data_IF_397493637802
#
_entry.id   IF_397493637802
#
_cell.length_a   1.000
_cell.length_b   1.000
_cell.length_c   1.000
_cell.angle_alpha   90.00
_cell.angle_beta   90.00
_cell.angle_gamma   90.00
#
_symmetry.space_group_name_H-M   'P 1'
#
loop_
_entity.id
_entity.type
_entity.pdbx_description
1 polymer ?
#
# COMPACT_ATOMS: atom_id res chain seq x y z
N UNK A 1 17.66 14.61 -24.77
CA UNK A 1 17.56 15.45 -26.02
C UNK A 1 15.74 14.56 -26.27
N UNK A 2 15.72 13.19 -26.01
CA UNK A 2 14.26 13.03 -26.08
C UNK A 2 13.79 13.54 -24.52
N UNK A 3 14.06 13.50 -23.30
CA UNK A 3 13.33 14.16 -22.19
C UNK A 3 12.64 15.57 -22.71
N UNK A 4 13.63 16.26 -23.41
CA UNK A 4 13.17 17.47 -23.98
C UNK A 4 11.67 17.61 -24.92
N UNK A 5 11.50 16.16 -25.37
CA UNK A 5 10.62 16.41 -26.79
C UNK A 5 9.30 15.82 -25.78
N UNK A 6 9.60 15.20 -24.79
CA UNK A 6 8.67 14.57 -23.96
C UNK A 6 7.91 15.58 -23.48
N UNK A 7 8.53 16.71 -22.60
CA UNK A 7 7.92 18.02 -21.61
C UNK A 7 7.96 19.13 -22.88
N UNK A 8 8.36 18.92 -23.84
CA UNK A 8 7.81 19.20 -25.11
C UNK A 8 5.94 19.36 -25.74
N UNK A 9 6.28 17.96 -26.10
CA UNK A 9 4.72 17.03 -25.99
C UNK A 9 3.87 17.40 -25.03
N UNK A 10 4.36 17.53 -24.25
CA UNK A 10 3.21 17.34 -22.64
C UNK A 10 2.66 18.73 -22.64
N UNK A 11 3.91 20.09 -23.08
CA UNK A 11 3.27 21.22 -23.02
C UNK A 11 2.38 21.38 -24.37
N UNK A 12 2.36 21.25 -25.05
CA UNK A 12 1.62 20.81 -26.15
C UNK A 12 0.40 20.05 -25.88
N UNK A 13 0.34 19.41 -25.22
CA UNK A 13 -0.91 18.71 -24.58
C UNK A 13 -2.06 19.63 -23.92
N UNK A 14 -1.32 20.63 -23.07
CA UNK A 14 -1.61 21.59 -22.41
C UNK A 14 -2.10 22.78 -23.08
N UNK A 15 -2.38 22.81 -24.28
CA UNK A 15 -2.52 24.19 -25.86
C UNK A 15 -1.48 25.00 -25.83
N UNK A 16 -0.61 24.70 -25.90
CA UNK A 16 1.13 25.30 -25.91
C UNK A 16 1.46 24.82 -27.42
N UNK A 17 1.84 25.87 -28.22
CA UNK A 17 2.09 25.79 -29.66
C UNK A 17 3.70 24.97 -29.32
N UNK A 18 4.14 24.54 -30.77
CA UNK A 18 5.48 24.51 -30.47
C UNK A 18 6.73 25.67 -30.11
N UNK A 19 6.22 26.65 -31.23
CA UNK A 19 6.99 28.23 -30.58
C UNK A 19 6.73 28.67 -29.26
N UNK A 20 5.92 28.38 -28.81
CA UNK A 20 5.76 28.60 -27.08
C UNK A 20 6.13 27.26 -25.94
N UNK A 21 6.19 26.15 -26.37
CA UNK A 21 7.25 25.49 -25.47
C UNK A 21 8.69 25.44 -26.04
N UNK A 22 9.01 25.54 -27.17
CA UNK A 22 10.43 25.13 -27.33
C UNK A 22 11.16 26.00 -26.36
N UNK A 23 11.26 27.51 -25.88
CA UNK A 23 11.63 28.24 -24.92
C UNK A 23 11.55 28.23 -23.56
N UNK A 24 10.45 27.89 -23.02
CA UNK A 24 10.27 27.23 -21.45
C UNK A 24 11.22 25.85 -21.97
N UNK A 25 11.12 24.92 -22.47
CA UNK A 25 12.01 23.86 -22.20
C UNK A 25 13.20 24.44 -22.23
N UNK A 26 13.65 25.10 -23.13
CA UNK A 26 15.11 25.64 -23.31
C UNK A 26 15.55 26.31 -21.90
N UNK A 27 14.58 26.77 -21.41
CA UNK A 27 14.74 27.52 -20.21
C UNK A 27 15.16 26.98 -19.04
N UNK A 28 14.28 26.08 -18.78
CA UNK A 28 13.84 24.70 -17.45
C UNK A 28 15.19 24.04 -17.64
N UNK A 29 16.05 23.33 -19.22
CA UNK A 29 16.92 23.07 -19.21
C UNK A 29 18.57 23.47 -18.37
N UNK A 30 18.52 25.37 -18.79
CA UNK A 30 19.17 25.72 -17.60
C UNK A 30 19.71 25.41 -16.12
N UNK A 31 18.47 24.86 -16.09
CA UNK A 31 18.18 24.31 -13.88
C UNK A 31 17.85 23.45 -14.21
N UNK A 32 18.81 22.59 -13.52
CA UNK A 32 18.76 21.14 -13.77
C UNK A 32 17.72 20.28 -12.72
N UNK A 33 17.28 21.29 -11.52
CA UNK A 33 16.38 20.81 -10.36
C UNK A 33 15.42 20.97 -10.82
N UNK A 34 14.82 22.13 -11.65
CA UNK A 34 13.60 22.60 -12.07
C UNK A 34 13.22 21.98 -12.93
N UNK A 35 13.59 21.20 -13.68
CA UNK A 35 13.77 20.47 -15.21
C UNK A 35 13.39 19.49 -14.06
N UNK A 36 14.31 18.56 -13.13
CA UNK A 36 13.84 16.87 -12.52
C UNK A 36 12.30 17.03 -11.82
N UNK A 37 12.22 18.53 -11.39
CA UNK A 37 11.17 18.42 -10.80
C UNK A 37 9.73 18.50 -11.24
N UNK A 38 10.00 18.96 -12.21
CA UNK A 38 8.82 19.50 -13.51
C UNK A 38 8.69 18.01 -14.18
N UNK A 39 9.18 17.30 -14.36
CA UNK A 39 9.27 15.96 -15.77
C UNK A 39 9.24 14.87 -14.37
N UNK A 40 9.72 14.55 -13.14
CA UNK A 40 9.00 13.93 -12.17
C UNK A 40 7.41 14.39 -11.68
N UNK A 41 7.30 15.19 -11.62
CA UNK A 41 5.32 16.06 -11.47
C UNK A 41 4.77 15.83 -12.64
N UNK A 42 4.90 16.29 -13.69
CA UNK A 42 4.09 16.44 -14.69
C UNK A 42 4.18 15.45 -15.80
N UNK A 43 5.49 14.84 -15.88
CA UNK A 43 5.40 13.61 -16.64
C UNK A 43 4.86 12.22 -16.21
N UNK A 44 5.83 12.12 -15.40
CA UNK A 44 5.63 10.80 -13.69
C UNK A 44 4.78 10.49 -13.26
N UNK A 45 3.69 11.75 -12.69
CA UNK A 45 2.79 11.85 -11.58
C UNK A 45 3.57 11.83 -10.16
N UNK A 46 4.81 12.02 -10.07
CA UNK A 46 5.70 11.47 -9.12
C UNK A 46 5.80 12.62 -8.39
N UNK A 47 5.93 12.63 -6.81
CA UNK A 47 6.18 13.49 -5.59
C UNK A 47 7.36 12.75 -5.50
N UNK A 48 8.60 13.86 -5.05
CA UNK A 48 10.01 13.71 -4.94
C UNK A 48 9.81 12.73 -3.51
N UNK A 49 10.19 11.03 -3.17
CA UNK A 49 10.06 10.50 -2.35
C UNK A 49 10.79 10.94 -1.31
N UNK A 50 10.49 10.84 0.18
CA UNK A 50 11.15 11.37 1.18
C UNK A 50 11.86 10.64 1.98
N UNK A 51 13.53 10.30 1.79
CA UNK A 51 13.93 9.14 2.18
C UNK A 51 13.98 9.04 3.51
N UNK A 52 13.19 9.71 4.65
CA UNK A 52 12.96 9.27 5.72
C UNK A 52 11.68 8.70 6.13
N UNK A 53 10.78 8.67 5.26
CA UNK A 53 9.36 7.92 5.21
C UNK A 53 10.31 6.63 4.92
N UNK A 54 11.04 6.05 3.83
CA UNK A 54 11.53 4.79 3.92
C UNK A 54 11.46 3.72 5.17
N UNK A 55 12.54 4.16 5.86
CA UNK A 55 12.76 3.67 6.98
C UNK A 55 11.24 3.32 8.24
N UNK A 56 10.53 4.87 8.13
CA UNK A 56 9.56 4.89 9.22
C UNK A 56 8.68 3.84 8.42
N UNK A 57 8.51 3.72 6.68
CA UNK A 57 7.34 2.35 6.45
C UNK A 57 8.02 1.42 6.91
N UNK A 58 9.36 1.01 6.62
CA UNK A 58 9.63 -0.36 6.89
C UNK A 58 9.57 -0.87 8.60
N UNK A 59 9.63 -0.19 9.56
CA UNK A 59 9.39 -0.26 11.22
C UNK A 59 8.17 -0.35 11.22
N UNK A 60 6.74 0.93 10.78
CA UNK A 60 5.69 0.57 10.83
C UNK A 60 4.94 -1.12 10.14
N UNK A 61 5.63 -1.45 9.22
CA UNK A 61 5.06 -2.92 8.12
C UNK A 61 5.47 -3.68 9.22
N UNK A 62 7.14 -3.49 9.35
CA UNK A 62 7.23 -4.95 9.99
C UNK A 62 6.71 -5.35 11.38
N UNK A 63 6.56 -3.99 12.32
CA UNK A 63 6.24 -4.36 13.54
C UNK A 63 4.77 -4.41 13.71
N UNK A 64 3.78 -4.13 12.36
CA UNK A 64 1.98 -4.42 12.47
C UNK A 64 2.40 -6.38 12.18
N UNK A 65 3.28 -6.41 11.39
CA UNK A 65 3.19 -7.86 10.92
C UNK A 65 3.33 -8.66 12.14
N UNK A 66 4.63 -8.31 12.83
CA UNK A 66 5.20 -9.54 14.16
C UNK A 66 3.78 -9.18 15.26
N UNK A 67 3.02 -8.05 15.28
CA UNK A 67 2.04 -7.92 15.95
C UNK A 67 0.53 -8.86 15.84
N UNK A 68 0.29 -8.20 14.38
CA UNK A 68 -0.47 -9.30 13.88
C UNK A 68 -0.62 -10.42 13.96
N UNK A 69 0.69 -11.31 13.92
CA UNK A 69 0.90 -12.58 14.00
C UNK A 69 0.96 -13.40 14.66
N UNK A 70 1.30 -12.66 15.84
CA UNK A 70 1.38 -12.92 17.22
C UNK A 70 -0.13 -13.26 18.03
N UNK A 71 -1.60 -12.41 17.31
CA UNK A 71 -2.13 -12.88 17.43
C UNK A 71 -3.29 -14.00 17.33
N UNK A 72 -3.41 -14.58 16.32
CA UNK A 72 -3.24 -16.28 15.91
C UNK A 72 -2.75 -17.26 16.82
N UNK A 73 -1.70 -16.48 17.20
CA UNK A 73 -0.69 -17.38 18.33
C UNK A 73 -0.61 -17.28 19.35
N UNK A 74 -1.50 -16.33 20.01
CA UNK A 74 -1.89 -16.12 21.41
C UNK A 74 -2.58 -17.06 22.50
N UNK A 75 -3.63 -17.76 22.18
CA UNK A 75 -4.34 -18.97 22.26
C UNK A 75 -3.26 -19.98 23.10
N UNK A 76 -2.29 -20.38 22.14
CA UNK A 76 -1.44 -21.66 21.77
C UNK A 76 -0.61 -21.38 23.22
N UNK A 77 -0.24 -20.06 23.77
CA UNK A 77 0.56 -19.86 24.53
C UNK A 77 0.41 -20.45 25.68
N UNK A 78 -1.01 -20.02 25.83
CA UNK A 78 -1.49 -20.53 27.22
C UNK A 78 -2.81 -21.76 27.26
N UNK A 79 -2.92 -22.27 26.08
CA UNK A 79 -3.21 -23.99 25.84
C UNK A 79 -2.16 -24.99 26.52
N UNK A 80 -2.81 -26.38 27.02
CA UNK A 80 -2.04 -27.33 26.99
C UNK A 80 -2.20 -28.10 26.03
N UNK A 81 -2.87 -28.01 25.29
CA UNK A 81 -3.06 -28.52 23.75
C UNK A 81 -3.39 -27.82 22.68
N UNK A 82 -2.53 -28.15 21.25
CA UNK A 82 -2.68 -27.50 20.29
C UNK A 82 -4.43 -27.51 19.62
N UNK A 83 -5.20 -29.00 19.82
CA UNK A 83 -6.30 -28.70 19.68
C UNK A 83 -7.26 -28.08 20.49
N UNK A 84 -7.19 -27.98 21.66
CA UNK A 84 -8.11 -26.84 22.73
C UNK A 84 -7.72 -25.82 22.13
N UNK A 85 -6.45 -25.18 22.08
CA UNK A 85 -6.17 -23.81 21.31
C UNK A 85 -6.80 -23.22 19.88
N UNK A 86 -7.04 -23.88 19.01
CA UNK A 86 -7.99 -23.84 17.56
C UNK A 86 -8.85 -23.25 17.41
N UNK A 87 -9.65 -23.41 18.28
CA UNK A 87 -11.37 -23.06 18.36
C UNK A 87 -11.25 -21.17 18.94
N UNK A 88 -10.16 -21.25 20.03
CA UNK A 88 -9.97 -19.69 20.58
C UNK A 88 -9.05 -19.16 19.61
N UNK A 89 -7.93 -19.63 19.09
CA UNK A 89 -7.31 -18.90 18.03
C UNK A 89 -8.19 -18.53 16.55
N UNK A 90 -8.75 -19.16 16.35
CA UNK A 90 -9.91 -19.25 15.01
C UNK A 90 -10.41 -17.89 15.51
N UNK A 91 -11.52 -17.97 16.98
CA UNK A 91 -12.17 -17.04 17.12
C UNK A 91 -11.63 -15.45 17.80
N UNK A 92 -10.59 -15.28 17.90
CA UNK A 92 -9.50 -14.26 18.39
C UNK A 92 -9.25 -13.59 16.94
N UNK A 93 -8.74 -14.48 16.23
CA UNK A 93 -8.17 -13.79 14.71
C UNK A 93 -9.37 -13.36 13.59
N UNK A 94 -10.67 -13.90 13.91
CA UNK A 94 -11.71 -13.58 13.13
C UNK A 94 -12.18 -12.19 13.72
N UNK A 95 -11.88 -12.00 15.17
CA UNK A 95 -12.49 -10.82 15.63
C UNK A 95 -11.55 -9.34 15.61
N UNK A 96 -10.09 -9.93 15.50
CA UNK A 96 -9.17 -9.34 15.06
C UNK A 96 -9.39 -8.87 13.39
N UNK A 97 -9.60 -9.74 12.69
CA UNK A 97 -10.25 -9.33 11.33
C UNK A 97 -10.73 -8.27 11.18
N UNK A 98 -11.98 -8.86 11.92
CA UNK A 98 -13.16 -7.76 12.02
C UNK A 98 -12.72 -6.53 12.00
N UNK A 99 -12.25 -6.48 13.28
CA UNK A 99 -11.77 -5.08 13.75
C UNK A 99 -10.91 -3.87 12.88
N UNK A 100 -9.48 -4.66 11.99
CA UNK A 100 -9.21 -4.21 11.39
C UNK A 100 -9.78 -3.95 10.21
N UNK A 101 -10.61 -4.97 9.03
CA UNK A 101 -11.33 -4.53 8.21
C UNK A 101 -12.11 -3.59 8.19
N UNK A 102 -13.23 -3.02 9.74
CA UNK A 102 -13.89 -2.16 10.03
C UNK A 102 -13.09 -0.76 10.01
N UNK A 103 -11.89 -0.55 10.98
CA UNK A 103 -11.22 0.56 10.52
C UNK A 103 -10.69 0.61 9.35
N UNK A 104 -9.57 -0.22 8.56
CA UNK A 104 -9.41 -0.27 7.09
C UNK A 104 -10.46 0.42 6.42
N UNK A 105 -11.88 0.16 6.68
CA UNK A 105 -13.10 0.85 5.70
C UNK A 105 -13.38 2.27 6.29
N UNK A 106 -13.03 2.85 7.26
CA UNK A 106 -13.12 4.17 8.36
C UNK A 106 -12.04 4.78 7.45
N UNK A 107 -10.97 4.46 7.26
CA UNK A 107 -9.78 5.07 6.87
C UNK A 107 -9.71 5.36 5.17
N UNK A 108 -10.19 4.56 4.76
CA UNK A 108 -10.52 4.10 2.85
C UNK A 108 -11.51 4.40 2.35
N UNK A 109 -12.62 5.49 3.21
CA UNK A 109 -13.74 5.94 2.67
C UNK A 109 -14.91 4.45 1.91
N UNK A 110 -14.53 3.62 2.06
CA UNK A 110 -15.26 2.22 2.07
C UNK A 110 -16.30 1.81 3.06
N UNK A 111 -17.34 1.45 2.97
CA UNK A 111 -18.08 0.95 3.22
C UNK A 111 -17.48 0.25 5.22
N UNK A 112 -17.39 0.49 6.05
CA UNK A 112 -16.71 -0.33 7.01
C UNK A 112 -17.05 -1.47 7.25
N UNK A 113 -18.23 -1.83 7.68
CA UNK A 113 -18.60 -3.47 7.20
C UNK A 113 -18.95 -4.37 6.40
N UNK A 114 -18.43 -3.49 5.09
CA UNK A 114 -18.73 -4.32 3.83
C UNK A 114 -16.89 -4.32 4.02
N UNK A 115 -15.92 -3.83 4.36
CA UNK A 115 -14.31 -4.28 4.51
C UNK A 115 -13.87 -5.20 6.24
N UNK A 116 -14.68 -4.84 6.64
CA UNK A 116 -14.61 -6.24 7.85
C UNK A 116 -14.97 -7.53 7.71
N UNK A 117 -16.19 -7.39 6.83
CA UNK A 117 -16.77 -9.00 6.10
C UNK A 117 -15.70 -9.24 4.86
N UNK A 118 -15.23 -8.49 4.21
CA UNK A 118 -13.95 -8.95 3.41
C UNK A 118 -12.92 -9.55 3.65
N UNK A 119 -12.28 -8.60 4.78
CA UNK A 119 -11.08 -9.05 5.23
C UNK A 119 -11.17 -10.14 5.82
N UNK A 120 -12.09 -10.85 6.57
CA UNK A 120 -12.67 -12.17 7.77
C UNK A 120 -12.66 -13.49 6.38
N UNK A 121 -13.48 -12.76 5.06
CA UNK A 121 -13.34 -13.44 4.26
C UNK A 121 -12.03 -14.05 3.59
N UNK A 122 -11.33 -12.97 3.26
CA UNK A 122 -9.97 -13.49 2.73
C UNK A 122 -9.24 -14.22 3.53
N UNK A 123 -9.43 -13.76 4.96
CA UNK A 123 -8.11 -14.62 5.98
C UNK A 123 -9.02 -15.61 6.02
N UNK A 124 -10.31 -16.48 6.32
CA UNK A 124 -11.51 -17.47 6.51
C UNK A 124 -10.86 -18.42 5.89
N UNK A 125 -10.76 -18.16 4.06
CA UNK A 125 -10.47 -18.78 3.10
C UNK A 125 -8.56 -19.13 2.81
N UNK A 126 -7.86 -18.28 2.86
CA UNK A 126 -6.74 -18.23 3.13
C UNK A 126 -6.30 -19.40 3.83
N UNK A 127 -7.01 -19.41 4.90
CA UNK A 127 -6.78 -20.31 6.52
C UNK A 127 -7.30 -21.72 5.86
N UNK A 128 -8.70 -21.38 5.54
CA UNK A 128 -9.28 -23.37 4.56
C UNK A 128 -7.82 -23.65 3.97
N UNK A 129 -7.79 -23.07 3.04
CA UNK A 129 -6.44 -23.38 1.86
C UNK A 129 -5.51 -23.83 2.40
N UNK A 130 -5.02 -23.56 3.66
CA UNK A 130 -3.80 -24.13 3.97
C UNK A 130 -3.97 -24.94 4.96
N UNK A 131 -5.32 -25.33 5.38
CA UNK A 131 -5.42 -26.20 5.91
C UNK A 131 -5.93 -27.75 5.19
N UNK A 132 -6.32 -27.92 4.14
CA UNK A 132 -6.85 -28.01 3.04
C UNK A 132 -5.43 -28.64 2.53
N UNK A 133 -4.52 -27.61 2.25
CA UNK A 133 -3.17 -28.23 1.47
C UNK A 133 -2.48 -28.78 2.83
N UNK A 134 -2.40 -28.98 4.27
CA UNK A 134 -1.69 -29.72 5.13
C UNK A 134 -2.11 -31.03 5.24
N UNK A 135 -3.87 -31.39 4.77
CA UNK A 135 -4.32 -32.74 4.79
C UNK A 135 -4.09 -33.29 3.87
N UNK A 136 -3.85 -33.16 2.61
CA UNK A 136 -4.01 -33.46 1.22
C UNK A 136 -2.51 -34.39 1.24
#
# INVERSE_FOLDING_TARGET
>A
DVEALEVEDLLQSYGLTSEESAPVVAALRKHPEAWRDFMLRFELGLEQPNPRRALTSGVVIGSAYIVGGLIPLGPYFVSATAHGALPWSVGVTLTALAIFGWIKGRLTSVRPARSALQTMLIGGMAAAGAFLFTRA
#
